data_IF_889841476221
#
_entry.id   IF_889841476221
#
_cell.length_a   1.000
_cell.length_b   1.000
_cell.length_c   1.000
_cell.angle_alpha   90.00
_cell.angle_beta   90.00
_cell.angle_gamma   90.00
#
_symmetry.space_group_name_H-M   'P 1'
#
loop_
_entity.id
_entity.type
_entity.pdbx_description
1 polymer ?
#
# COMPACT_ATOMS: atom_id res chain seq x y z
N UNK A 1 38.90 16.25 -3.85
CA UNK A 1 37.83 14.87 -3.94
C UNK A 1 37.05 15.16 -4.54
N UNK A 2 36.58 14.20 -5.19
CA UNK A 2 35.51 13.42 -6.53
C UNK A 2 34.60 12.85 -5.88
N UNK A 3 33.35 13.47 -6.00
CA UNK A 3 32.29 12.89 -4.94
C UNK A 3 31.51 12.77 -6.30
N UNK A 4 30.85 11.21 -6.01
CA UNK A 4 30.12 10.52 -7.65
C UNK A 4 29.48 9.71 -6.52
N UNK A 5 27.85 9.92 -7.16
CA UNK A 5 26.54 9.85 -6.54
C UNK A 5 26.43 8.06 -7.86
N UNK A 6 26.54 7.42 -7.07
CA UNK A 6 26.24 5.91 -7.42
C UNK A 6 24.72 5.84 -8.52
N UNK A 7 24.00 6.29 -7.71
CA UNK A 7 22.18 6.02 -8.29
C UNK A 7 22.13 7.37 -8.62
N UNK A 8 20.81 7.59 -9.90
CA UNK A 8 20.68 8.95 -9.66
C UNK A 8 19.68 9.32 -9.16
N UNK A 9 19.43 10.80 -9.01
CA UNK A 9 18.18 11.18 -7.94
C UNK A 9 16.75 10.85 -8.40
N UNK A 10 16.30 10.16 -7.59
CA UNK A 10 14.81 9.70 -7.62
C UNK A 10 13.77 10.11 -6.76
N UNK A 11 12.69 10.28 -7.12
CA UNK A 11 11.87 10.93 -6.61
C UNK A 11 11.12 12.26 -7.14
N UNK A 12 11.41 12.32 -8.23
CA UNK A 12 10.28 13.45 -8.89
C UNK A 12 8.95 12.98 -9.95
N UNK A 13 8.32 14.01 -9.63
CA UNK A 13 6.44 13.69 -9.58
C UNK A 13 6.34 14.58 -11.13
N UNK A 14 5.85 14.33 -12.34
CA UNK A 14 5.72 15.10 -13.20
C UNK A 14 4.28 16.28 -12.75
N UNK A 15 3.73 16.57 -14.10
CA UNK A 15 3.36 17.93 -13.78
C UNK A 15 1.39 17.33 -13.40
N UNK A 16 1.30 18.33 -12.16
CA UNK A 16 -0.12 17.83 -11.67
C UNK A 16 -1.06 18.22 -12.70
N UNK A 17 -2.47 17.35 -12.84
CA UNK A 17 -3.40 17.35 -13.61
C UNK A 17 -4.21 18.12 -13.20
N UNK A 18 -5.09 19.21 -13.70
CA UNK A 18 -5.81 20.22 -13.73
C UNK A 18 -6.80 20.04 -12.35
N UNK A 19 -7.25 18.49 -12.08
CA UNK A 19 -8.23 18.31 -11.30
C UNK A 19 -7.32 18.06 -9.68
N UNK A 20 -6.66 17.36 -9.17
CA UNK A 20 -5.38 17.60 -9.08
C UNK A 20 -5.44 18.80 -8.18
N UNK A 21 -4.60 20.00 -9.28
CA UNK A 21 -4.03 21.22 -8.77
C UNK A 21 -5.71 22.24 -8.17
N UNK A 22 -6.80 21.54 -8.68
CA UNK A 22 -8.56 21.99 -7.73
C UNK A 22 -8.60 21.47 -7.01
N UNK A 23 -8.35 20.60 -6.28
CA UNK A 23 -8.28 19.30 -5.27
C UNK A 23 -7.44 20.21 -4.26
N UNK A 24 -6.50 20.28 -4.29
CA UNK A 24 -5.33 20.43 -3.56
C UNK A 24 -5.36 22.23 -3.20
N UNK A 25 -6.29 23.33 -4.17
CA UNK A 25 -6.53 23.93 -4.30
C UNK A 25 -7.33 24.47 -2.72
N UNK A 26 -8.67 23.79 -3.36
CA UNK A 26 -9.82 23.57 -1.96
C UNK A 26 -9.03 23.11 -0.77
N UNK A 27 -7.98 22.42 -0.97
CA UNK A 27 -7.99 21.52 0.44
C UNK A 27 -7.11 22.75 1.26
N UNK A 28 -6.33 23.23 0.79
CA UNK A 28 -5.00 24.27 0.78
C UNK A 28 -6.14 25.98 1.67
N UNK A 29 -7.34 25.86 0.72
CA UNK A 29 -8.22 27.26 1.43
C UNK A 29 -8.81 26.71 2.37
N UNK A 30 -9.21 25.46 2.47
CA UNK A 30 -10.32 25.37 3.60
C UNK A 30 -9.52 24.85 4.95
N UNK A 31 -8.01 24.16 5.01
CA UNK A 31 -7.44 24.56 6.34
C UNK A 31 -6.86 25.16 6.89
N UNK A 32 -6.81 26.79 6.36
CA UNK A 32 -6.17 27.48 6.75
C UNK A 32 -4.85 28.01 7.13
N UNK A 33 -3.46 27.45 6.52
CA UNK A 33 -2.62 26.78 6.74
C UNK A 33 -2.71 26.08 8.04
N UNK A 34 -3.12 25.14 8.78
CA UNK A 34 -2.90 24.29 8.97
C UNK A 34 -3.72 23.20 8.87
N UNK A 35 -3.19 22.38 9.63
CA UNK A 35 -3.93 20.92 9.32
C UNK A 35 -4.43 20.20 10.64
N UNK A 36 -5.73 19.91 10.19
CA UNK A 36 -6.40 19.46 11.51
C UNK A 36 -7.19 18.04 11.38
N UNK A 37 -7.53 18.07 9.78
CA UNK A 37 -8.41 16.86 9.20
C UNK A 37 -7.39 16.03 8.86
N UNK A 38 -7.95 14.73 8.84
CA UNK A 38 -6.98 13.60 8.17
C UNK A 38 -6.27 13.91 6.95
N UNK A 39 -7.46 14.32 5.96
CA UNK A 39 -7.36 14.70 4.57
C UNK A 39 -6.22 15.83 4.21
N UNK A 40 -6.38 17.48 5.58
CA UNK A 40 -5.21 18.05 5.78
C UNK A 40 -3.96 18.12 5.33
N UNK A 41 -4.07 16.71 6.67
CA UNK A 41 -2.16 16.06 6.59
C UNK A 41 -2.52 15.10 5.03
N UNK A 42 -3.08 14.58 4.72
CA UNK A 42 -2.55 13.79 3.28
C UNK A 42 -2.23 15.34 2.12
N UNK A 43 -3.13 15.79 2.14
CA UNK A 43 -2.91 17.37 1.18
C UNK A 43 -1.44 17.81 1.61
N UNK A 44 -1.55 18.53 2.34
CA UNK A 44 -0.24 18.70 2.60
C UNK A 44 0.81 18.05 2.27
N UNK A 45 1.07 16.83 2.70
CA UNK A 45 2.20 15.70 2.50
C UNK A 45 2.18 15.56 1.00
N UNK A 46 0.91 16.14 0.00
CA UNK A 46 1.18 15.66 -1.35
C UNK A 46 1.69 16.89 -2.12
N UNK A 47 1.46 17.62 -1.36
CA UNK A 47 1.83 19.48 -2.08
C UNK A 47 3.09 19.98 -1.42
N UNK A 48 4.19 18.72 -0.89
CA UNK A 48 5.84 18.74 -0.38
C UNK A 48 6.14 19.63 -1.74
N UNK A 49 6.76 20.52 -1.96
CA UNK A 49 7.68 21.29 -2.88
C UNK A 49 8.43 20.03 -3.84
N UNK A 50 8.40 20.20 -4.84
CA UNK A 50 9.36 18.97 -5.67
C UNK A 50 10.79 19.40 -5.11
N UNK A 51 11.44 20.53 -5.03
CA UNK A 51 13.22 20.43 -4.37
C UNK A 51 13.09 19.92 -3.12
N UNK A 52 12.12 19.20 -1.90
CA UNK A 52 12.42 18.39 -0.92
C UNK A 52 12.09 17.17 -1.48
N UNK A 53 11.76 16.52 -2.72
CA UNK A 53 11.37 15.17 -2.71
C UNK A 53 9.70 15.37 -3.28
N UNK A 54 9.55 14.55 -4.04
CA UNK A 54 8.10 13.65 -4.47
C UNK A 54 7.57 12.89 -3.33
N UNK A 55 5.73 12.81 -3.33
CA UNK A 55 5.35 11.85 -2.73
C UNK A 55 4.12 11.84 -3.71
N UNK A 56 4.37 10.39 -4.11
CA UNK A 56 3.43 10.01 -4.90
C UNK A 56 2.04 9.12 -4.54
N UNK A 57 1.77 8.94 -3.01
CA UNK A 57 0.38 8.92 -2.89
C UNK A 57 0.84 8.76 -1.19
N UNK A 58 -0.24 9.49 -0.33
CA UNK A 58 -0.51 9.86 1.11
C UNK A 58 -1.22 8.98 1.55
N UNK A 59 -1.64 8.48 2.41
CA UNK A 59 -3.01 8.68 3.32
C UNK A 59 -2.66 8.52 4.78
N UNK A 60 -3.71 8.57 5.24
CA UNK A 60 -3.42 9.51 7.00
C UNK A 60 -4.56 8.34 7.85
N UNK A 61 -4.33 7.61 8.40
CA UNK A 61 -4.77 7.05 9.50
C UNK A 61 -4.77 7.38 11.29
N UNK A 62 -5.19 7.58 12.09
CA UNK A 62 -5.06 7.21 13.74
C UNK A 62 -4.95 6.42 14.38
N UNK A 63 -3.66 6.15 15.03
CA UNK A 63 -3.11 5.22 16.09
C UNK A 63 -4.05 3.88 16.37
N UNK A 64 -5.23 4.91 16.75
CA UNK A 64 -6.34 3.85 16.93
C UNK A 64 -7.33 2.89 16.22
N UNK A 65 -7.36 3.55 14.95
CA UNK A 65 -7.96 2.62 13.75
C UNK A 65 -7.21 1.45 13.42
N UNK A 66 -6.24 0.84 13.21
CA UNK A 66 -4.57 0.31 13.12
C UNK A 66 -5.23 -0.98 13.90
N UNK A 67 -5.87 -1.78 13.39
CA UNK A 67 -6.10 -3.18 14.14
C UNK A 67 -4.50 -3.86 14.21
N UNK A 68 -3.72 -3.25 15.09
CA UNK A 68 -2.39 -3.66 15.50
C UNK A 68 -2.36 -5.53 16.13
N UNK A 69 -2.97 -5.67 16.25
CA UNK A 69 -3.59 -7.11 16.71
C UNK A 69 -3.53 -8.40 15.62
N UNK A 70 -3.65 -7.64 14.51
CA UNK A 70 -3.09 -8.70 13.12
C UNK A 70 -1.69 -9.66 13.31
N UNK A 71 -1.46 -10.96 12.68
CA UNK A 71 -0.68 -11.48 13.11
C UNK A 71 0.29 -11.15 12.37
N UNK A 72 -0.28 -10.40 11.02
CA UNK A 72 0.78 -9.80 10.01
C UNK A 72 1.75 -8.41 11.04
N UNK A 73 0.97 -7.92 11.65
CA UNK A 73 1.38 -6.37 12.30
C UNK A 73 2.44 -6.89 13.00
N UNK A 74 2.25 -7.98 14.12
CA UNK A 74 3.24 -8.54 15.17
C UNK A 74 4.69 -8.81 14.09
N UNK A 75 4.31 -10.00 12.79
CA UNK A 75 5.53 -9.88 12.17
C UNK A 75 6.42 -9.29 11.86
N UNK A 76 5.48 -7.43 10.97
CA UNK A 76 6.21 -7.04 10.65
C UNK A 76 7.10 -6.12 11.44
N UNK A 77 7.04 -6.12 12.63
CA UNK A 77 8.05 -5.71 13.71
C UNK A 77 9.49 -6.28 13.87
N UNK A 78 10.60 -5.30 13.25
CA UNK A 78 12.20 -6.53 13.35
C UNK A 78 12.17 -7.32 14.29
N UNK A 79 12.28 -7.05 15.29
CA UNK A 79 12.28 -7.21 17.22
C UNK A 79 11.17 -8.52 17.61
N UNK A 80 10.11 -8.15 16.93
CA UNK A 80 9.42 -9.52 16.74
C UNK A 80 9.83 -10.70 16.00
N UNK A 81 10.35 -10.32 14.67
CA UNK A 81 10.79 -11.20 13.67
C UNK A 81 12.19 -12.02 13.96
N UNK A 82 13.06 -11.02 14.83
CA UNK A 82 14.28 -11.77 15.19
C UNK A 82 13.95 -12.80 16.53
N UNK A 83 12.84 -12.97 17.47
CA UNK A 83 12.19 -13.53 18.38
C UNK A 83 11.31 -14.83 17.83
N UNK A 84 10.81 -14.50 16.86
CA UNK A 84 9.88 -15.33 15.97
C UNK A 84 10.90 -16.22 15.07
N UNK A 85 11.75 -15.95 14.83
CA UNK A 85 13.25 -16.75 14.14
C UNK A 85 13.80 -17.66 14.96
N UNK A 86 14.12 -16.82 16.50
CA UNK A 86 14.56 -18.08 17.28
C UNK A 86 13.68 -19.11 18.07
N UNK A 87 12.44 -18.78 18.17
CA UNK A 87 11.61 -19.95 18.37
C UNK A 87 11.45 -20.59 17.46
N UNK A 88 11.09 -20.50 16.19
CA UNK A 88 11.73 -21.34 15.43
C UNK A 88 12.43 -22.72 15.07
N UNK A 89 13.89 -21.95 15.80
CA UNK A 89 15.24 -22.38 16.00
C UNK A 89 15.01 -23.37 16.67
N UNK A 90 14.21 -23.04 17.87
CA UNK A 90 14.39 -23.64 19.13
C UNK A 90 13.23 -24.96 19.25
N UNK A 91 12.23 -25.02 18.58
CA UNK A 91 11.43 -25.68 17.86
C UNK A 91 11.75 -26.54 16.97
N UNK A 92 12.81 -26.20 15.88
CA UNK A 92 13.71 -27.32 14.80
C UNK A 92 14.89 -28.36 16.10
N UNK A 93 14.96 -27.57 17.04
CA UNK A 93 16.10 -28.57 17.43
C UNK A 93 15.12 -29.56 18.76
N UNK A 94 13.58 -29.05 19.01
CA UNK A 94 13.08 -30.03 19.89
C UNK A 94 12.10 -31.01 18.88
N UNK A 95 12.23 -32.48 19.10
CA UNK A 95 11.09 -33.29 18.73
C UNK A 95 9.68 -33.12 19.00
N UNK A 96 9.19 -32.24 18.74
CA UNK A 96 7.78 -31.46 18.90
C UNK A 96 6.73 -32.25 18.40
N UNK A 97 5.79 -32.88 19.26
CA UNK A 97 4.57 -33.08 18.42
C UNK A 97 4.10 -31.86 17.81
N UNK A 98 2.63 -32.08 16.25
CA UNK A 98 2.38 -31.02 15.70
C UNK A 98 1.05 -30.22 16.66
N UNK A 99 0.95 -30.84 17.66
CA UNK A 99 0.17 -29.80 18.35
C UNK A 99 1.29 -28.99 19.64
N UNK A 100 1.65 -29.69 19.89
CA UNK A 100 3.00 -28.96 21.06
C UNK A 100 3.56 -27.30 19.86
N UNK A 101 3.57 -28.23 18.76
CA UNK A 101 4.14 -26.42 17.96
C UNK A 101 3.30 -25.92 17.64
N UNK A 102 2.04 -26.16 17.36
CA UNK A 102 0.43 -24.96 17.44
C UNK A 102 0.58 -24.59 18.69
N UNK A 103 0.56 -24.91 19.68
CA UNK A 103 0.04 -24.08 21.50
C UNK A 103 1.56 -23.52 21.45
N UNK A 104 2.76 -23.62 21.41
CA UNK A 104 3.82 -22.69 21.57
C UNK A 104 3.81 -21.63 20.67
N UNK A 105 3.66 -21.76 19.11
CA UNK A 105 3.27 -20.46 18.20
C UNK A 105 1.77 -19.37 18.95
N UNK A 106 0.46 -20.50 19.40
CA UNK A 106 -0.29 -19.74 19.65
C UNK A 106 0.03 -18.54 21.01
N UNK A 107 0.92 -18.96 21.95
CA UNK A 107 1.35 -18.76 23.29
C UNK A 107 2.45 -17.47 23.14
N UNK A 108 2.94 -17.68 21.91
CA UNK A 108 3.95 -16.70 21.81
C UNK A 108 3.24 -15.29 20.76
N UNK A 109 1.94 -15.70 20.19
CA UNK A 109 0.88 -15.02 19.53
C UNK A 109 0.50 -13.89 20.52
N UNK A 110 0.15 -14.64 21.41
CA UNK A 110 -0.78 -14.08 22.71
C UNK A 110 0.18 -13.69 23.54
N UNK A 111 1.82 -14.10 24.26
CA UNK A 111 2.21 -13.17 25.05
C UNK A 111 2.34 -11.92 24.11
N UNK A 112 2.79 -11.79 22.41
CA UNK A 112 3.01 -10.48 22.00
C UNK A 112 1.34 -9.48 21.93
N UNK A 113 0.47 -10.08 21.89
CA UNK A 113 -0.20 -9.32 22.00
C UNK A 113 -0.76 -8.46 23.53
N UNK A 114 -0.61 -9.49 24.49
CA UNK A 114 -0.47 -8.81 25.85
C UNK A 114 0.75 -7.57 25.74
N UNK A 115 1.49 -7.46 25.63
CA UNK A 115 2.74 -6.67 25.36
C UNK A 115 2.42 -5.47 24.48
N UNK A 116 1.83 -5.34 23.78
CA UNK A 116 1.13 -4.41 23.15
C UNK A 116 0.00 -3.22 23.44
N UNK A 117 0.05 -3.00 24.60
CA UNK A 117 -0.45 -2.12 25.58
C UNK A 117 0.61 -0.89 25.63
N UNK A 118 1.63 -0.36 24.44
CA UNK A 118 1.99 0.61 23.87
C UNK A 118 0.65 1.33 23.52
N UNK A 119 0.37 2.04 24.69
CA UNK A 119 -0.59 2.71 24.37
C UNK A 119 -0.69 3.58 23.28
N UNK A 120 -2.23 3.31 22.61
CA UNK A 120 -2.41 3.92 20.82
C UNK A 120 -2.64 5.69 21.58
N UNK A 121 -1.28 6.21 20.90
CA UNK A 121 -1.85 7.70 21.49
C UNK A 121 -2.92 8.17 20.49
N UNK A 122 -4.10 9.04 21.15
CA UNK A 122 -5.09 9.38 20.26
C UNK A 122 -4.46 10.69 19.48
N UNK A 123 -3.54 11.32 19.96
CA UNK A 123 -3.26 12.07 19.38
C UNK A 123 -1.62 11.99 18.19
N UNK A 124 -1.66 10.14 18.15
CA UNK A 124 -0.41 10.33 17.21
C UNK A 124 -1.38 10.04 16.05
N UNK A 125 -0.87 10.31 14.99
CA UNK A 125 -1.25 10.52 13.03
C UNK A 125 -0.17 9.28 12.54
N UNK A 126 -0.50 8.33 12.19
CA UNK A 126 0.08 7.43 11.04
C UNK A 126 0.22 8.02 9.68
N UNK A 127 0.87 8.49 9.23
CA UNK A 127 1.05 8.62 8.25
C UNK A 127 1.78 7.93 6.82
N UNK A 128 0.73 7.37 5.85
CA UNK A 128 1.48 6.17 4.95
C UNK A 128 1.73 6.71 3.80
N UNK A 129 2.94 6.62 3.53
CA UNK A 129 3.34 7.37 2.16
C UNK A 129 4.59 6.05 1.36
N UNK A 130 4.20 6.99 -0.25
CA UNK A 130 4.95 6.03 -1.30
C UNK A 130 5.48 7.11 -1.96
N UNK A 131 6.61 7.22 -2.53
CA UNK A 131 7.12 7.59 -3.47
C UNK A 131 7.30 7.07 -4.64
N UNK A 132 7.52 7.73 -5.96
CA UNK A 132 7.91 7.03 -7.49
C UNK A 132 9.59 6.76 -7.71
N UNK A 133 9.93 5.75 -7.83
CA UNK A 133 10.92 5.01 -8.54
C UNK A 133 11.37 5.47 -9.97
N UNK A 134 12.11 5.79 -10.40
CA UNK A 134 13.48 6.22 -11.81
C UNK A 134 12.63 5.71 -12.53
N UNK A 135 11.47 4.85 -12.69
CA UNK A 135 10.76 3.81 -13.48
C UNK A 135 9.26 4.23 -13.77
N UNK A 136 8.78 5.42 -12.52
CA UNK A 136 7.28 5.90 -12.30
C UNK A 136 7.02 4.60 -11.69
N UNK A 137 7.48 3.53 -10.98
CA UNK A 137 6.47 2.90 -10.14
C UNK A 137 6.93 2.89 -8.65
N UNK A 138 5.74 3.07 -7.97
CA UNK A 138 5.29 3.33 -6.62
C UNK A 138 6.70 2.55 -5.47
N UNK A 139 7.29 3.29 -5.10
CA UNK A 139 8.20 2.44 -4.19
C UNK A 139 8.40 3.31 -2.92
N UNK A 140 8.97 2.79 -1.74
CA UNK A 140 9.14 3.72 -0.08
C UNK A 140 9.76 4.85 -0.38
N UNK A 141 9.54 5.87 0.36
CA UNK A 141 10.54 6.49 0.40
C UNK A 141 11.57 6.94 0.88
N UNK A 142 12.46 7.12 0.08
CA UNK A 142 14.29 7.28 0.98
C UNK A 142 13.65 8.32 2.51
N UNK A 143 14.59 8.15 3.45
CA UNK A 143 15.06 8.52 4.15
C UNK A 143 14.69 10.41 4.68
N UNK A 144 16.00 10.84 3.74
CA UNK A 144 15.98 12.05 3.16
C UNK A 144 14.35 12.97 2.99
N UNK A 145 13.87 12.06 2.14
CA UNK A 145 12.47 12.74 2.21
C UNK A 145 11.61 12.71 2.92
N UNK A 146 11.61 11.79 3.99
CA UNK A 146 10.87 11.81 4.90
C UNK A 146 11.28 13.01 6.29
N UNK A 147 12.12 12.37 6.68
CA UNK A 147 12.75 14.32 6.91
C UNK A 147 12.43 15.53 6.55
N UNK A 148 12.53 15.60 5.21
CA UNK A 148 11.85 17.14 4.76
C UNK A 148 10.66 16.93 4.92
N UNK A 149 9.66 15.77 4.92
CA UNK A 149 8.00 15.87 5.15
C UNK A 149 8.06 15.87 6.36
N UNK A 150 8.94 15.77 7.70
CA UNK A 150 8.84 15.54 8.55
C UNK A 150 8.95 17.65 9.27
N UNK A 151 9.80 17.85 8.54
CA UNK A 151 10.03 19.05 9.07
C UNK A 151 8.88 20.39 8.07
N UNK A 152 8.60 19.82 6.71
CA UNK A 152 7.85 20.78 6.33
C UNK A 152 6.22 20.49 6.98
N UNK A 153 5.52 19.52 7.44
CA UNK A 153 4.62 19.13 8.02
C UNK A 153 4.68 19.81 9.50
N UNK A 154 5.70 19.52 9.75
CA UNK A 154 5.92 20.28 11.91
C UNK A 154 5.44 21.67 11.20
N UNK A 155 5.34 22.27 10.28
CA UNK A 155 5.42 24.24 10.60
C UNK A 155 3.40 24.03 10.20
N UNK A 156 2.90 22.95 9.97
CA UNK A 156 1.75 23.05 10.10
C UNK A 156 0.21 21.82 10.63
N UNK A 157 1.10 20.88 11.19
CA UNK A 157 0.88 20.24 12.63
C UNK A 157 0.27 21.29 13.57
N UNK A 158 -1.22 20.85 14.61
CA UNK A 158 -1.54 20.88 15.89
C UNK A 158 0.11 20.44 16.51
N UNK A 159 0.17 21.28 17.79
CA UNK A 159 1.41 21.26 18.60
C UNK A 159 0.89 19.89 19.35
N UNK A 160 -0.37 19.04 19.42
CA UNK A 160 -0.82 18.35 20.24
C UNK A 160 -0.72 17.05 19.42
N UNK A 161 -0.53 17.28 18.12
CA UNK A 161 -0.51 15.97 17.27
C UNK A 161 0.88 15.71 16.88
N UNK A 162 1.03 13.94 16.98
CA UNK A 162 2.47 13.51 17.04
C UNK A 162 1.75 12.58 15.81
N UNK A 163 3.24 12.97 14.46
CA UNK A 163 3.52 12.51 13.48
C UNK A 163 4.05 11.24 13.14
N UNK A 164 3.72 9.96 12.66
CA UNK A 164 4.38 9.20 12.74
C UNK A 164 4.32 8.85 10.80
N UNK A 165 5.62 8.41 10.57
CA UNK A 165 5.82 8.27 9.12
C UNK A 165 5.97 6.76 8.85
N UNK A 166 4.78 5.96 8.16
CA UNK A 166 5.11 4.59 7.68
C UNK A 166 5.48 4.70 6.57
N UNK A 167 6.04 3.86 6.26
CA UNK A 167 6.18 2.79 4.64
C UNK A 167 5.20 2.31 4.73
N UNK A 168 4.50 2.74 3.02
CA UNK A 168 2.80 2.40 2.36
C UNK A 168 3.11 0.71 2.15
N UNK A 169 2.24 0.01 2.28
CA UNK A 169 2.74 -1.59 1.55
C UNK A 169 2.11 -1.32 -0.12
N UNK A 170 2.74 -1.93 -0.44
CA UNK A 170 2.65 -1.75 -2.25
C UNK A 170 2.36 -3.20 -2.55
N UNK A 171 1.01 -4.08 -3.28
CA UNK A 171 0.83 -4.68 -3.20
C UNK A 171 0.36 -5.34 -4.42
N UNK A 172 1.24 -6.42 -5.32
CA UNK A 172 1.03 -6.49 -6.40
C UNK A 172 0.22 -7.70 -7.29
N UNK A 173 -0.31 -7.49 -7.65
CA UNK A 173 -2.25 -7.98 -8.07
C UNK A 173 -1.69 -8.68 -9.35
N UNK A 174 -2.01 -10.04 -9.80
CA UNK A 174 -2.14 -10.82 -11.00
C UNK A 174 -3.43 -10.69 -11.44
N UNK A 175 -3.94 -11.15 -12.55
CA UNK A 175 -5.06 -11.06 -12.93
C UNK A 175 -5.24 -12.12 -13.86
N UNK A 176 -6.15 -13.56 -13.61
CA UNK A 176 -6.37 -14.53 -14.37
C UNK A 176 -7.78 -14.75 -14.93
N UNK A 177 -7.76 -14.71 -16.42
CA UNK A 177 -9.12 -14.12 -17.22
C UNK A 177 -9.50 -15.04 -18.03
N UNK A 178 -9.72 -15.44 -18.48
CA UNK A 178 -10.20 -16.77 -19.80
C UNK A 178 -11.69 -15.67 -20.44
N UNK A 179 -11.38 -15.27 -21.79
CA UNK A 179 -12.63 -14.87 -22.56
C UNK A 179 -13.02 -15.87 -23.64
N UNK A 180 -14.89 -15.75 -23.86
CA UNK A 180 -15.17 -16.29 -25.38
C UNK A 180 -15.24 -15.31 -26.20
N UNK A 181 -14.80 -15.19 -27.20
CA UNK A 181 -14.65 -14.04 -28.43
C UNK A 181 -15.79 -14.80 -29.26
N UNK A 182 -16.68 -13.69 -30.06
CA UNK A 182 -17.39 -14.14 -31.18
C UNK A 182 -16.61 -14.47 -32.05
N UNK A 183 -17.73 -15.33 -32.97
CA UNK A 183 -17.12 -15.52 -34.64
C UNK A 183 -17.31 -14.31 -35.25
N UNK A 184 -15.96 -14.32 -35.80
CA UNK A 184 -15.59 -13.22 -36.93
C UNK A 184 -14.62 -12.23 -36.48
N UNK A 185 -14.37 -12.45 -35.49
CA UNK A 185 -12.92 -11.59 -34.62
C UNK A 185 -11.81 -12.44 -34.48
N UNK A 186 -10.96 -11.66 -34.32
CA UNK A 186 -9.75 -12.61 -34.26
C UNK A 186 -9.43 -12.21 -32.51
N UNK A 187 -9.17 -13.43 -32.25
CA UNK A 187 -8.63 -13.91 -30.89
C UNK A 187 -7.69 -13.33 -30.23
N UNK A 188 -6.41 -12.85 -30.83
CA UNK A 188 -5.21 -12.20 -30.29
C UNK A 188 -5.50 -10.66 -30.54
N UNK A 189 -6.34 -10.23 -30.93
CA UNK A 189 -6.81 -8.83 -31.28
C UNK A 189 -7.68 -8.42 -29.93
N UNK A 190 -9.07 -8.84 -30.36
CA UNK A 190 -9.57 -8.63 -28.75
C UNK A 190 -8.88 -9.13 -27.54
N UNK A 191 -8.32 -10.26 -27.58
CA UNK A 191 -7.28 -10.28 -26.32
C UNK A 191 -6.08 -9.14 -25.65
N UNK A 192 -5.61 -9.12 -26.86
CA UNK A 192 -4.57 -6.90 -26.71
C UNK A 192 -5.42 -5.97 -26.28
N UNK A 193 -6.99 -5.94 -26.82
CA UNK A 193 -7.96 -4.98 -27.10
C UNK A 193 -8.23 -5.03 -24.93
N UNK A 194 -8.01 -6.55 -23.96
CA UNK A 194 -8.59 -6.53 -23.19
C UNK A 194 -7.33 -6.04 -22.18
N UNK A 195 -6.10 -6.61 -22.43
CA UNK A 195 -4.93 -6.30 -21.96
C UNK A 195 -4.92 -5.01 -21.78
N UNK A 196 -5.32 -3.86 -22.53
CA UNK A 196 -5.42 -2.31 -22.84
C UNK A 196 -6.16 -1.91 -21.71
N UNK A 197 -6.82 -2.11 -22.32
CA UNK A 197 -8.71 -1.70 -21.22
C UNK A 197 -8.19 -1.86 -19.55
N UNK A 198 -7.41 -3.26 -18.91
CA UNK A 198 -6.87 -3.53 -18.03
C UNK A 198 -5.99 -2.57 -17.33
N UNK A 199 -4.94 -2.37 -18.51
CA UNK A 199 -3.41 -1.78 -17.95
C UNK A 199 -4.15 -0.22 -17.63
N UNK A 200 -5.12 0.48 -18.45
CA UNK A 200 -5.78 1.80 -17.86
C UNK A 200 -6.09 1.61 -16.63
N UNK A 201 -7.36 0.50 -16.98
CA UNK A 201 -7.81 0.83 -15.43
C UNK A 201 -7.29 0.57 -14.18
N UNK A 202 -5.91 -0.59 -14.02
CA UNK A 202 -4.93 -0.59 -13.43
C UNK A 202 -4.07 0.38 -13.40
N UNK A 203 -3.96 1.41 -13.91
CA UNK A 203 -2.80 2.78 -13.87
C UNK A 203 -2.99 3.40 -12.51
N UNK A 204 -1.39 3.31 -12.32
CA UNK A 204 -1.05 3.98 -10.83
C UNK A 204 -1.64 5.02 -10.62
N UNK A 205 -1.79 5.77 -11.18
CA UNK A 205 -2.51 6.95 -11.12
C UNK A 205 -3.93 7.41 -10.50
N UNK A 206 -4.92 6.52 -11.21
CA UNK A 206 -6.34 6.26 -10.81
C UNK A 206 -5.80 5.58 -9.37
N UNK A 207 -5.10 4.56 -9.04
CA UNK A 207 -5.64 3.62 -7.62
C UNK A 207 -4.71 5.13 -6.25
N UNK A 208 -5.55 4.57 -5.30
CA UNK A 208 -5.19 5.38 -3.99
C UNK A 208 -5.14 4.09 -3.33
N UNK A 209 -4.57 4.53 -1.83
CA UNK A 209 -4.69 3.76 -0.67
C UNK A 209 -6.02 3.57 -0.05
N UNK A 210 -6.31 1.91 0.22
CA UNK A 210 -7.33 1.67 0.68
C UNK A 210 -8.81 1.78 -0.01
N UNK A 211 -8.34 1.36 -1.47
CA UNK A 211 -9.36 1.73 -2.50
C UNK A 211 -9.69 0.44 -2.78
N UNK A 212 -11.20 -0.59 -2.89
CA UNK A 212 -11.36 -1.98 -2.53
C UNK A 212 -11.08 -2.13 -4.69
N UNK A 213 -10.69 -3.14 -4.59
CA UNK A 213 -10.88 -3.80 -5.89
C UNK A 213 -12.37 -4.54 -6.17
N UNK A 214 -12.78 -4.70 -7.04
CA UNK A 214 -14.11 -5.19 -7.32
C UNK A 214 -13.96 -6.10 -8.74
N UNK A 215 -14.42 -7.20 -8.36
CA UNK A 215 -13.48 -8.28 -9.35
C UNK A 215 -15.01 -8.28 -10.61
N UNK A 216 -16.37 -7.83 -10.12
CA UNK A 216 -17.76 -7.73 -10.95
C UNK A 216 -17.57 -5.99 -12.21
N UNK A 217 -16.50 -5.59 -11.20
CA UNK A 217 -16.48 -4.15 -12.20
C UNK A 217 -15.43 -4.83 -13.14
N UNK A 218 -14.06 -5.56 -12.78
CA UNK A 218 -13.34 -6.16 -13.86
C UNK A 218 -13.57 -6.97 -14.90
N UNK A 219 -14.69 -7.82 -14.68
CA UNK A 219 -15.29 -8.34 -15.66
C UNK A 219 -16.19 -7.74 -16.63
N UNK A 220 -17.13 -6.87 -16.08
CA UNK A 220 -18.18 -5.72 -16.84
C UNK A 220 -16.87 -4.76 -17.99
N UNK A 221 -15.93 -4.72 -17.15
CA UNK A 221 -14.64 -3.63 -18.12
C UNK A 221 -14.60 -4.87 -19.24
N UNK A 222 -14.32 -5.89 -19.45
CA UNK A 222 -13.66 -7.11 -19.85
C UNK A 222 -14.93 -7.04 -20.76
N UNK A 223 -15.75 -7.85 -20.96
CA UNK A 223 -17.09 -8.00 -21.38
C UNK A 223 -17.36 -6.77 -21.84
N UNK A 224 -17.09 -5.64 -22.02
CA UNK A 224 -17.35 -4.53 -22.75
C UNK A 224 -16.49 -4.36 -23.98
N UNK A 225 -15.54 -5.24 -23.99
CA UNK A 225 -14.68 -4.79 -24.75
C UNK A 225 -15.07 -5.47 -26.42
N UNK A 226 -15.41 -4.85 -27.40
CA UNK A 226 -15.55 -5.07 -28.69
C UNK A 226 -14.83 -6.59 -29.20
N UNK A 227 -15.72 -7.75 -29.23
CA UNK A 227 -15.61 -8.64 -29.59
C UNK A 227 -15.53 -9.72 -28.68
N UNK A 228 -15.96 -9.97 -26.97
CA UNK A 228 -15.86 -10.45 -26.28
C UNK A 228 -17.87 -10.82 -26.44
N UNK A 229 -17.48 -12.36 -26.02
CA UNK A 229 -18.73 -12.71 -26.19
C UNK A 229 -19.63 -13.00 -24.59
N UNK A 230 -18.08 -13.16 -23.90
CA UNK A 230 -18.53 -13.85 -22.29
C UNK A 230 -16.98 -13.92 -21.69
N UNK A 231 -17.32 -13.58 -19.89
CA UNK A 231 -16.12 -14.10 -19.39
C UNK A 231 -16.34 -14.84 -18.20
N UNK A 232 -16.28 -16.42 -18.72
CA UNK A 232 -16.23 -17.47 -18.07
C UNK A 232 -15.45 -17.68 -16.53
N UNK A 233 -13.89 -16.87 -16.49
CA UNK A 233 -13.29 -16.69 -15.44
C UNK A 233 -12.52 -15.61 -15.56
N UNK A 234 -12.78 -15.18 -14.16
CA UNK A 234 -12.18 -13.89 -13.56
C UNK A 234 -11.77 -14.11 -12.36
N UNK A 235 -9.99 -14.19 -11.97
CA UNK A 235 -9.56 -14.22 -10.35
C UNK A 235 -8.22 -13.58 -10.48
N UNK A 236 -8.27 -12.88 -9.48
CA UNK A 236 -7.25 -11.92 -8.40
C UNK A 236 -6.37 -13.11 -7.66
N UNK A 237 -4.68 -12.82 -8.50
CA UNK A 237 -3.86 -13.76 -7.55
C UNK A 237 -3.16 -12.72 -7.50
N UNK A 238 -2.12 -13.45 -5.94
CA UNK A 238 -0.59 -12.97 -5.70
C UNK A 238 0.15 -12.59 -6.11
N UNK A 239 1.07 -11.62 -6.53
CA UNK A 239 2.30 -11.58 -7.43
C UNK A 239 2.98 -10.72 -5.80
N UNK A 240 4.02 -11.71 -5.31
CA UNK A 240 4.65 -11.28 -3.89
C UNK A 240 6.35 -12.24 -4.58
N UNK A 241 7.38 -11.57 -3.85
CA UNK A 241 8.71 -11.84 -4.29
C UNK A 241 9.26 -12.05 -5.26
N UNK A 242 10.41 -11.92 -5.84
CA UNK A 242 11.53 -11.92 -6.94
C UNK A 242 11.45 -10.21 -7.44
N UNK A 243 11.10 -9.89 -8.20
CA UNK A 243 10.51 -8.53 -8.69
C UNK A 243 9.74 -8.11 -8.59
N UNK A 244 8.60 -8.26 -7.65
CA UNK A 244 7.77 -7.93 -6.46
C UNK A 244 7.91 -7.64 -5.25
N UNK A 245 6.92 -6.51 -4.79
CA UNK A 245 7.14 -6.50 -3.13
C UNK A 245 7.00 -7.83 -2.56
N UNK A 246 7.61 -7.59 -0.95
CA UNK A 246 7.35 -8.71 -0.20
C UNK A 246 6.16 -8.97 0.43
N UNK A 247 5.16 -7.69 0.54
CA UNK A 247 3.45 -7.88 0.81
C UNK A 247 2.55 -8.73 -0.22
N UNK A 248 1.79 -9.08 0.37
CA UNK A 248 0.39 -9.74 -0.14
C UNK A 248 -0.81 -9.62 0.49
N UNK A 249 -1.35 -9.93 -0.32
CA UNK A 249 -2.90 -9.58 0.24
C UNK A 249 -3.14 -10.93 0.77
N UNK A 250 -4.19 -11.44 1.64
CA UNK A 250 -5.01 -12.59 2.19
C UNK A 250 -6.55 -12.14 1.46
N UNK A 251 -6.29 -12.75 -0.34
CA UNK A 251 -7.17 -12.91 -1.39
C UNK A 251 -8.90 -13.54 -0.55
N UNK A 252 -8.46 -14.79 0.26
CA UNK A 252 -9.31 -15.78 0.86
C UNK A 252 -10.36 -15.16 2.02
N UNK A 253 -9.43 -14.18 2.71
CA UNK A 253 -9.95 -13.68 4.02
C UNK A 253 -10.94 -12.19 2.82
N UNK A 254 -10.50 -11.56 2.32
CA UNK A 254 -11.45 -10.57 1.58
C UNK A 254 -12.60 -11.10 1.49
N UNK A 255 -12.61 -12.15 0.17
CA UNK A 255 -13.84 -12.91 -0.42
C UNK A 255 -14.79 -13.31 0.56
N UNK A 256 -14.49 -13.34 1.78
CA UNK A 256 -15.42 -13.49 2.69
C UNK A 256 -16.24 -12.63 3.91
N UNK A 257 -15.38 -11.35 3.44
CA UNK A 257 -16.00 -10.45 3.72
C UNK A 257 -15.96 -9.98 5.29
N UNK A 258 -14.37 -10.28 5.42
CA UNK A 258 -13.77 -10.15 6.26
C UNK A 258 -12.48 -9.30 6.12
N UNK A 259 -13.14 -7.77 6.97
CA UNK A 259 -11.57 -6.64 6.46
C UNK A 259 -10.19 -7.11 7.24
N UNK A 260 -9.61 -7.25 6.40
CA UNK A 260 -7.93 -7.76 6.77
C UNK A 260 -7.29 -6.38 6.83
#
# INVERSE_FOLDING_TARGET
>A
VAVDNETPATGGRGEETIDEIRENSLGNFSSQNRAVTRKDYQVRALSLPSKFGGIAKAYCAPDGELDNNSPASILNNPNSLEEFAGLVQNLGDKKLTEQQIKDELKNFLVSKKGNQNEKNNPFAINLYTLGYDSSKKLSTLNRAVKENLKTYLGEYRMLTDGINFIDGYIINVGLDFEIRVYGGYTKREVLTKCINELKDYFNIDNWTFNMPINISEIELLIAGVEGVQSVPKCEITNKCLGNYSSHSYNILDATKGKMV
#
